data_IF_423744317005
#
_entry.id   IF_423744317005
#
_cell.length_a   1.000
_cell.length_b   1.000
_cell.length_c   1.000
_cell.angle_alpha   90.00
_cell.angle_beta   90.00
_cell.angle_gamma   90.00
#
_symmetry.space_group_name_H-M   'P 1'
#
loop_
_entity.id
_entity.type
_entity.pdbx_description
1 polymer ?
#
# COMPACT_ATOMS: atom_id res chain seq x y z
N UNK A 1 15.06 39.46 -2.98
CA UNK A 1 14.00 38.39 -4.05
C UNK A 1 13.93 37.22 -3.25
N UNK A 2 12.98 37.16 -2.35
CA UNK A 2 12.77 36.02 -1.99
C UNK A 2 11.76 34.94 -2.80
N UNK A 3 12.13 33.72 -3.38
CA UNK A 3 11.33 33.25 -4.25
C UNK A 3 10.08 32.65 -3.84
N UNK A 4 9.17 32.78 -4.38
CA UNK A 4 7.85 32.01 -3.36
C UNK A 4 8.20 30.23 -3.12
N UNK A 5 8.06 30.08 -2.33
CA UNK A 5 7.90 28.30 -2.00
C UNK A 5 6.59 27.93 -2.48
N UNK A 6 6.93 26.74 -3.62
CA UNK A 6 6.30 25.94 -4.63
C UNK A 6 5.59 25.21 -3.58
N UNK A 7 4.19 25.68 -3.33
CA UNK A 7 3.26 25.40 -2.75
C UNK A 7 2.10 24.10 -3.71
N UNK A 8 3.59 23.40 -3.91
CA UNK A 8 2.22 21.98 -4.76
C UNK A 8 2.19 21.17 -3.74
N UNK A 9 1.12 19.91 -3.56
CA UNK A 9 -0.42 20.06 -3.96
C UNK A 9 -1.01 19.22 -3.38
N UNK A 10 -1.22 19.73 -2.25
CA UNK A 10 -2.28 19.25 -1.14
C UNK A 10 -3.72 18.26 -1.43
N UNK A 11 -3.03 17.74 -2.75
CA UNK A 11 -4.04 16.35 -2.97
C UNK A 11 -4.12 15.08 -2.01
N UNK A 12 -3.21 14.90 -1.27
CA UNK A 12 -3.11 13.55 -0.56
C UNK A 12 -2.85 13.85 0.85
N UNK A 13 -4.11 13.30 0.94
CA UNK A 13 -4.34 13.15 3.23
C UNK A 13 -5.00 12.52 3.65
N UNK A 14 -6.47 12.68 2.66
CA UNK A 14 -7.71 11.71 3.16
C UNK A 14 -7.81 10.52 2.54
N UNK A 15 -7.13 10.07 1.31
CA UNK A 15 -7.22 9.28 0.71
C UNK A 15 -6.00 8.15 1.37
N UNK A 16 -5.02 8.49 1.62
CA UNK A 16 -3.82 8.23 2.17
C UNK A 16 -4.38 7.10 3.69
N UNK A 17 -4.79 8.51 4.12
CA UNK A 17 -5.33 7.97 6.13
C UNK A 17 -6.56 6.46 5.72
N UNK A 18 -7.21 6.94 4.54
CA UNK A 18 -7.86 5.38 4.29
C UNK A 18 -7.27 3.87 4.19
N UNK A 19 -6.62 4.40 3.41
CA UNK A 19 -5.50 3.51 2.84
C UNK A 19 -4.97 2.28 4.18
N UNK A 20 -4.02 3.41 5.01
CA UNK A 20 -3.51 3.31 6.53
C UNK A 20 -4.43 2.89 7.08
N UNK A 21 -5.76 3.20 7.47
CA UNK A 21 -6.84 2.68 7.88
C UNK A 21 -7.15 1.13 8.05
N UNK A 22 -7.56 0.92 6.62
CA UNK A 22 -7.57 -0.06 5.78
C UNK A 22 -6.08 -1.41 5.84
N UNK A 23 -5.37 -1.27 5.51
CA UNK A 23 -4.33 -1.88 6.11
C UNK A 23 -4.17 -2.38 7.85
N UNK A 24 -4.18 -1.38 8.48
CA UNK A 24 -4.67 -1.45 10.14
C UNK A 24 -5.19 -2.35 10.60
N UNK A 25 -6.56 -2.14 9.84
CA UNK A 25 -7.75 -3.30 10.03
C UNK A 25 -7.89 -4.89 9.51
N UNK A 26 -6.86 -4.79 8.25
CA UNK A 26 -6.72 -6.08 8.12
C UNK A 26 -5.60 -6.77 8.80
N UNK A 27 -4.74 -5.94 9.41
CA UNK A 27 -3.48 -7.29 9.98
C UNK A 27 -4.02 -6.91 11.48
N UNK A 28 -4.72 -6.03 11.81
CA UNK A 28 -5.26 -6.73 13.30
C UNK A 28 -6.54 -7.71 13.19
N UNK A 29 -6.85 -7.69 12.21
CA UNK A 29 -7.95 -9.17 12.05
C UNK A 29 -7.38 -10.17 11.82
N UNK A 30 -5.99 -10.23 11.08
CA UNK A 30 -5.30 -11.40 11.06
C UNK A 30 -4.97 -11.78 12.12
N UNK A 31 -4.43 -10.60 13.21
CA UNK A 31 -3.74 -11.04 14.06
C UNK A 31 -4.50 -11.71 15.15
N UNK A 32 -5.94 -11.10 15.00
CA UNK A 32 -7.21 -12.09 16.16
C UNK A 32 -7.19 -13.48 15.63
N UNK A 33 -7.20 -13.67 14.43
CA UNK A 33 -7.34 -15.03 13.87
C UNK A 33 -6.15 -15.95 14.38
N UNK A 34 -4.99 -15.37 13.96
CA UNK A 34 -3.73 -16.26 14.14
C UNK A 34 -3.45 -16.56 16.01
N UNK A 35 -4.39 -15.36 16.32
CA UNK A 35 -4.27 -15.62 17.92
C UNK A 35 -5.74 -16.40 18.58
N UNK A 36 -5.73 -16.93 17.78
CA UNK A 36 -7.17 -17.91 18.35
C UNK A 36 -8.36 -17.50 18.41
N UNK A 37 -8.36 -16.27 18.78
CA UNK A 37 -9.61 -15.67 19.13
C UNK A 37 -11.12 -15.87 17.91
N UNK A 38 -10.56 -15.59 16.89
CA UNK A 38 -11.97 -16.33 15.84
C UNK A 38 -11.03 -17.66 14.66
N UNK A 39 -11.67 -18.26 15.14
CA UNK A 39 -11.39 -19.34 14.15
C UNK A 39 -11.63 -20.17 12.74
N UNK A 40 -12.67 -18.97 12.01
CA UNK A 40 -12.91 -18.83 10.70
C UNK A 40 -13.63 -16.97 10.14
N UNK A 41 -12.95 -16.62 9.08
CA UNK A 41 -13.71 -15.85 8.06
C UNK A 41 -15.29 -15.17 8.92
N UNK A 42 -16.14 -16.18 8.90
CA UNK A 42 -17.50 -16.33 9.06
C UNK A 42 -17.45 -16.03 10.52
N UNK A 43 -16.87 -16.05 11.37
CA UNK A 43 -17.33 -15.73 12.65
C UNK A 43 -16.48 -14.37 13.18
N UNK A 44 -15.37 -14.00 12.54
CA UNK A 44 -15.11 -12.89 12.47
C UNK A 44 -16.02 -11.82 11.45
N UNK A 45 -16.24 -12.32 10.69
CA UNK A 45 -17.93 -11.55 9.88
C UNK A 45 -18.61 -11.28 10.82
N UNK A 46 -19.02 -12.18 11.52
CA UNK A 46 -20.69 -12.27 12.37
C UNK A 46 -20.02 -11.48 13.84
N UNK A 47 -18.43 -11.11 14.16
CA UNK A 47 -18.28 -10.21 15.24
C UNK A 47 -18.25 -9.16 14.80
N UNK A 48 -17.93 -8.65 13.70
CA UNK A 48 -17.62 -7.42 13.47
C UNK A 48 -18.91 -7.20 12.09
N UNK A 49 -20.26 -7.80 12.41
CA UNK A 49 -21.29 -7.50 11.69
C UNK A 49 -21.46 -6.67 9.91
N UNK A 50 -20.31 -7.56 9.74
CA UNK A 50 -19.60 -7.36 8.06
C UNK A 50 -20.37 -8.43 7.52
N UNK A 51 -19.70 -8.25 5.69
CA UNK A 51 -20.19 -9.83 5.44
C UNK A 51 -18.75 -10.24 4.53
N UNK A 52 -18.97 -11.63 4.71
CA UNK A 52 -17.62 -12.26 4.99
C UNK A 52 -16.90 -12.60 3.85
N UNK A 53 -16.99 -12.30 2.56
CA UNK A 53 -17.18 -11.45 1.31
C UNK A 53 -16.16 -10.46 1.72
N UNK A 54 -16.30 -9.35 2.50
CA UNK A 54 -15.76 -8.31 2.62
C UNK A 54 -14.45 -8.27 3.60
N UNK A 55 -14.50 -9.21 4.59
CA UNK A 55 -13.22 -9.45 5.09
C UNK A 55 -12.48 -10.39 4.59
N UNK A 56 -12.67 -11.47 3.87
CA UNK A 56 -11.63 -12.21 2.81
C UNK A 56 -11.03 -10.51 2.00
N UNK A 57 -11.21 -10.05 1.49
CA UNK A 57 -11.08 -9.02 0.70
C UNK A 57 -10.24 -8.09 1.28
N UNK A 58 -10.58 -7.81 2.72
CA UNK A 58 -9.68 -7.23 3.44
C UNK A 58 -8.25 -7.72 4.04
N UNK A 59 -8.35 -8.69 4.54
CA UNK A 59 -7.72 -9.87 4.72
C UNK A 59 -6.28 -9.92 3.66
N UNK A 60 -6.96 -10.42 2.32
CA UNK A 60 -5.91 -10.08 0.83
C UNK A 60 -4.87 -8.53 1.12
N UNK A 61 -5.44 -7.86 1.64
CA UNK A 61 -4.33 -6.63 1.42
C UNK A 61 -3.70 -6.89 2.53
N UNK A 62 -3.07 -8.18 3.45
CA UNK A 62 -1.86 -8.28 4.16
C UNK A 62 -1.26 -9.06 3.43
N UNK A 63 -1.69 -9.71 1.86
CA UNK A 63 -0.62 -10.48 0.85
C UNK A 63 0.08 -9.36 0.31
N UNK A 64 -0.34 -8.27 0.26
CA UNK A 64 0.77 -7.02 -0.21
C UNK A 64 2.57 -6.90 0.06
N UNK A 65 2.95 -6.71 -0.43
CA UNK A 65 4.52 -6.93 -0.68
C UNK A 65 5.11 -5.75 0.16
N UNK A 66 6.07 -6.24 1.24
CA UNK A 66 6.18 -5.42 1.63
C UNK A 66 6.61 -3.92 1.81
N UNK A 67 7.27 -3.62 0.60
CA UNK A 67 7.60 -2.37 0.19
C UNK A 67 6.70 -1.91 -0.50
N UNK A 68 5.11 -2.33 -0.83
CA UNK A 68 4.18 -1.67 -1.31
C UNK A 68 3.23 -1.19 0.04
N UNK A 69 3.39 -2.01 1.70
CA UNK A 69 2.84 -1.80 2.90
C UNK A 69 3.69 -0.53 2.90
N UNK A 70 4.91 -0.48 2.78
CA UNK A 70 5.78 0.89 3.47
C UNK A 70 5.53 2.23 2.41
N UNK A 71 5.53 1.90 1.43
CA UNK A 71 5.10 3.07 0.58
C UNK A 71 3.58 3.45 0.78
N UNK A 72 2.73 2.73 1.56
CA UNK A 72 1.45 3.64 1.70
C UNK A 72 1.09 3.92 3.03
N UNK A 73 2.60 3.60 4.04
CA UNK A 73 2.38 3.92 5.30
C UNK A 73 2.93 5.21 5.32
N UNK A 74 3.96 5.73 4.25
CA UNK A 74 4.60 6.95 3.94
C UNK A 74 4.57 7.80 2.86
N UNK A 75 2.89 7.42 2.50
CA UNK A 75 1.88 8.11 1.72
C UNK A 75 3.02 8.33 -0.01
N UNK A 76 3.70 7.36 -0.21
CA UNK A 76 4.95 7.20 -1.97
C UNK A 76 4.05 5.88 -2.67
N UNK A 77 2.90 6.15 -1.96
CA UNK A 77 1.82 5.07 -3.26
C UNK A 77 1.73 5.76 -4.20
N UNK A 78 2.02 4.69 -5.55
CA UNK A 78 1.09 5.78 -6.89
C UNK A 78 0.01 6.49 -6.89
N UNK A 79 -0.29 7.33 -7.63
CA UNK A 79 -1.35 8.66 -7.70
C UNK A 79 -2.81 7.61 -8.05
N UNK A 80 -2.68 6.07 -8.87
CA UNK A 80 -3.84 5.67 -8.98
C UNK A 80 -3.76 4.76 -7.80
N UNK A 81 -3.35 4.05 -6.90
CA UNK A 81 -3.76 3.27 -5.75
C UNK A 81 -4.46 3.76 -4.86
N UNK A 82 -5.28 3.25 -5.19
CA UNK A 82 -6.53 3.39 -4.07
C UNK A 82 -7.48 2.37 -3.36
N UNK A 83 -8.17 2.31 -2.36
CA UNK A 83 -8.47 1.13 -1.42
C UNK A 83 -9.63 0.51 -2.27
N UNK A 84 -10.80 0.88 -3.00
CA UNK A 84 -11.35 -0.11 -4.57
C UNK A 84 -10.10 -0.97 -5.13
N UNK A 85 -9.34 0.05 -5.78
CA UNK A 85 -8.38 -0.86 -6.51
C UNK A 85 -7.77 -1.96 -5.85
N UNK A 86 -7.30 -2.18 -4.60
CA UNK A 86 -6.69 -3.29 -3.67
C UNK A 86 -7.77 -3.80 -3.02
N UNK A 87 -9.17 -3.29 -3.37
CA UNK A 87 -10.13 -4.35 -2.88
C UNK A 87 -10.62 -5.25 -4.19
N UNK A 88 -10.14 -5.40 -5.58
CA UNK A 88 -10.21 -6.34 -6.57
C UNK A 88 -8.55 -6.83 -6.28
N UNK A 89 -8.94 -8.24 -7.43
CA UNK A 89 -8.23 -9.32 -7.83
C UNK A 89 -6.78 -8.85 -7.72
N UNK A 90 -5.93 -8.85 -6.64
CA UNK A 90 -4.59 -8.47 -7.03
C UNK A 90 -3.18 -10.42 -7.11
N UNK A 91 -2.62 -10.60 -7.76
CA UNK A 91 -1.10 -11.63 -8.02
C UNK A 91 -1.36 -11.57 -6.59
N UNK A 92 -1.00 -12.78 -5.74
CA UNK A 92 -0.53 -12.77 -4.84
C UNK A 92 1.26 -13.08 -4.64
N UNK A 93 1.85 -13.53 -5.86
CA UNK A 93 3.55 -13.39 -5.94
C UNK A 93 4.02 -11.59 -5.69
N UNK A 94 4.42 -11.56 -4.95
CA UNK A 94 5.09 -9.87 -4.38
C UNK A 94 5.78 -9.16 -6.26
N UNK A 95 5.75 -10.48 -6.80
CA UNK A 95 7.09 -9.98 -7.97
C UNK A 95 5.59 -9.44 -9.30
N UNK A 96 4.73 -9.92 -9.31
CA UNK A 96 3.56 -9.38 -9.73
C UNK A 96 2.54 -8.77 -9.49
N UNK A 97 3.14 -8.15 -8.43
CA UNK A 97 2.21 -6.99 -7.58
C UNK A 97 2.86 -5.62 -8.08
N UNK A 98 4.20 -5.67 -7.94
CA UNK A 98 4.58 -4.60 -8.71
C UNK A 98 5.06 -3.58 -9.70
N UNK A 99 4.94 -4.39 -10.42
CA UNK A 99 4.16 -3.65 -12.14
C UNK A 99 3.00 -3.51 -12.18
N UNK A 100 1.91 -4.25 -11.58
CA UNK A 100 0.60 -3.59 -11.64
C UNK A 100 0.94 -2.01 -10.46
N UNK A 101 1.27 -2.40 -9.76
CA UNK A 101 1.37 -0.53 -9.10
C UNK A 101 2.94 0.56 -9.23
N UNK A 102 3.82 -0.03 -9.50
CA UNK A 102 4.92 0.75 -10.07
C UNK A 102 5.10 1.16 -11.69
N UNK A 103 3.86 1.30 -11.70
CA UNK A 103 3.72 2.47 -13.45
C UNK A 103 3.95 3.78 -13.29
N UNK A 104 4.79 4.32 -12.56
CA UNK A 104 5.79 5.58 -13.21
C UNK A 104 7.59 5.46 -12.55
N UNK A 105 8.52 5.74 -13.87
CA UNK A 105 9.39 5.79 -13.20
C UNK A 105 9.82 6.92 -13.19
N UNK A 106 10.17 6.74 -11.72
CA UNK A 106 10.99 7.81 -10.84
C UNK A 106 12.82 7.41 -11.31
N UNK A 107 13.11 8.10 -12.48
CA UNK A 107 14.62 8.67 -12.76
C UNK A 107 15.34 7.74 -12.14
N UNK A 108 16.60 6.73 -12.97
CA UNK A 108 17.58 6.14 -12.33
C UNK A 108 18.24 7.28 -12.08
N UNK A 109 19.64 7.09 -10.90
CA UNK A 109 20.60 8.24 -10.55
C UNK A 109 21.46 8.85 -12.01
N UNK A 110 21.83 9.45 -12.34
CA UNK A 110 22.53 10.29 -13.35
C UNK A 110 24.10 9.19 -12.92
N UNK A 111 24.35 8.18 -13.90
CA UNK A 111 25.70 7.56 -13.89
C UNK A 111 26.60 8.27 -13.13
N UNK A 112 27.17 7.93 -12.35
CA UNK A 112 28.72 8.92 -11.52
C UNK A 112 29.25 9.29 -12.55
N UNK A 113 29.65 10.57 -12.79
CA UNK A 113 30.70 10.68 -13.27
C UNK A 113 32.36 9.88 -13.12
N UNK A 114 32.54 9.04 -14.30
CA UNK A 114 33.40 8.87 -14.29
C UNK A 114 34.96 9.42 -13.94
N UNK A 115 36.13 9.10 -13.38
CA UNK A 115 37.08 9.93 -13.13
C UNK A 115 38.18 9.92 -14.84
N UNK A 116 38.19 10.83 -15.59
CA UNK A 116 39.18 10.78 -16.64
C UNK A 116 40.08 10.67 -16.16
N UNK A 117 41.26 9.84 -16.52
CA UNK A 117 42.82 9.83 -16.38
C UNK A 117 43.19 11.48 -16.56
N UNK A 118 43.86 12.28 -15.75
CA UNK A 118 44.58 13.46 -16.27
C UNK A 118 46.24 12.56 -17.07
N UNK A 119 46.12 13.04 -17.83
CA UNK A 119 47.15 13.17 -18.78
C UNK A 119 48.17 14.14 -18.83
#
# INVERSE_FOLDING_TARGET
MIAPVSTTNRGSSAADTTLVKALARAFRWRRMMEAGRYGTINELATAEKINSSYVSRMLRLTLLAPDIVEAILDGRQPEGMTLPGLMELFPVEWERQRPIHFCAPRQAPPPSPVPWPVG
#
